data_IF_738283861444
#
_entry.id   IF_738283861444
#
_cell.length_a   1.000
_cell.length_b   1.000
_cell.length_c   1.000
_cell.angle_alpha   90.00
_cell.angle_beta   90.00
_cell.angle_gamma   90.00
#
_symmetry.space_group_name_H-M   'P 1'
#
loop_
_entity.id
_entity.type
_entity.pdbx_description
1 polymer ?
#
# COMPACT_ATOMS: atom_id res chain seq x y z
N UNK A 1 17.04 -28.44 7.51
CA UNK A 1 17.33 -28.13 5.49
C UNK A 1 16.83 -26.73 5.22
N UNK A 2 18.30 -25.68 5.25
CA UNK A 2 17.71 -24.63 4.54
C UNK A 2 18.00 -24.88 2.76
N UNK A 3 16.52 -24.41 2.26
CA UNK A 3 16.61 -24.94 0.51
C UNK A 3 17.28 -23.80 0.64
N UNK A 4 18.31 -23.86 -0.69
CA UNK A 4 18.88 -22.80 -1.48
C UNK A 4 18.41 -22.09 -2.53
N UNK A 5 16.95 -21.54 -2.41
CA UNK A 5 16.14 -21.40 -3.10
C UNK A 5 15.10 -19.86 -2.39
N UNK A 6 16.18 -18.77 -2.18
CA UNK A 6 16.27 -17.41 -1.65
C UNK A 6 15.23 -16.36 -2.35
N UNK A 7 13.92 -17.21 -3.17
CA UNK A 7 13.30 -16.08 -4.07
C UNK A 7 12.20 -15.18 -2.58
N UNK A 8 12.47 -14.22 -2.12
CA UNK A 8 11.79 -13.21 -1.15
C UNK A 8 10.66 -12.98 -2.15
N UNK A 9 9.32 -13.11 -1.61
CA UNK A 9 8.00 -13.03 -1.62
C UNK A 9 7.60 -11.78 -0.43
N UNK A 10 7.32 -10.58 -1.02
CA UNK A 10 6.78 -9.48 -0.12
C UNK A 10 5.75 -8.36 -0.44
N UNK A 11 5.25 -8.25 0.29
CA UNK A 11 3.88 -6.71 0.00
C UNK A 11 4.85 -5.41 0.27
N UNK A 12 4.81 -4.98 -1.18
CA UNK A 12 5.48 -3.45 -1.46
C UNK A 12 4.08 -2.61 -1.55
N UNK A 13 4.45 -1.52 -0.76
CA UNK A 13 3.20 -0.78 -0.21
C UNK A 13 3.55 0.63 -1.35
N UNK A 14 2.87 1.29 -2.11
CA UNK A 14 3.18 2.80 -3.01
C UNK A 14 2.84 3.61 -1.90
N UNK A 15 3.40 4.82 -2.16
CA UNK A 15 2.46 6.14 -1.60
C UNK A 15 1.58 6.23 -1.27
N UNK A 16 0.99 6.98 -0.58
CA UNK A 16 -0.45 7.52 -0.50
C UNK A 16 -0.64 8.35 -1.31
N UNK A 17 -2.35 8.32 -1.69
CA UNK A 17 -2.20 9.50 -2.58
C UNK A 17 -2.76 10.43 -2.05
N UNK A 18 -3.26 11.79 -2.23
CA UNK A 18 -3.71 13.30 -1.89
C UNK A 18 -4.73 13.05 -0.79
N UNK A 19 -5.33 13.15 0.08
CA UNK A 19 -6.30 13.43 0.21
C UNK A 19 -7.73 13.24 -0.45
N UNK A 20 -8.83 12.74 -0.20
CA UNK A 20 -9.91 12.77 -1.41
C UNK A 20 -10.41 13.77 -0.97
N UNK A 21 -10.08 14.79 -0.14
CA UNK A 21 -10.83 15.80 0.19
C UNK A 21 -9.66 16.95 0.30
N UNK A 22 -10.35 18.57 0.28
CA UNK A 22 -9.37 19.08 1.07
C UNK A 22 -9.86 19.85 1.67
N UNK A 23 -10.78 19.59 2.53
CA UNK A 23 -11.17 20.23 3.82
C UNK A 23 -12.14 19.05 4.50
N UNK A 24 -12.11 18.66 6.06
CA UNK A 24 -13.12 17.82 6.83
C UNK A 24 -11.94 16.66 6.91
N UNK A 25 -12.97 15.56 6.99
CA UNK A 25 -12.64 14.12 6.98
C UNK A 25 -12.57 13.40 5.38
N UNK A 26 -11.43 12.91 5.14
CA UNK A 26 -11.53 11.67 3.64
C UNK A 26 -10.69 10.52 3.87
N UNK A 27 -10.47 10.21 2.62
CA UNK A 27 -9.61 9.17 2.72
C UNK A 27 -8.85 9.39 1.36
N UNK A 28 -7.37 8.58 1.62
CA UNK A 28 -6.54 8.36 1.21
C UNK A 28 -5.90 7.14 0.74
N UNK A 29 -5.62 6.50 -0.67
CA UNK A 29 -5.49 5.12 -1.09
C UNK A 29 -3.96 5.22 -1.45
N UNK A 30 -3.24 4.16 -1.27
CA UNK A 30 -2.37 3.60 -1.82
C UNK A 30 -2.29 2.38 -2.59
N UNK A 31 -0.94 2.12 -3.32
CA UNK A 31 -0.74 1.17 -4.12
C UNK A 31 -0.46 -0.36 -2.98
N UNK A 32 -0.96 -1.47 -3.45
CA UNK A 32 -0.63 -2.95 -2.60
C UNK A 32 -0.36 -3.77 -3.37
N UNK A 33 1.38 -3.71 -3.83
CA UNK A 33 1.34 -4.78 -4.99
C UNK A 33 2.25 -6.03 -4.46
N UNK A 34 1.83 -7.13 -4.72
CA UNK A 34 2.86 -8.77 -4.19
C UNK A 34 3.95 -8.65 -5.13
N UNK A 35 5.14 -8.86 -4.45
CA UNK A 35 6.54 -9.07 -5.35
C UNK A 35 7.75 -9.88 -4.47
N UNK A 36 8.20 -10.32 -5.81
CA UNK A 36 8.79 -11.89 -5.96
C UNK A 36 10.48 -11.08 -6.37
N UNK A 37 11.36 -11.77 -5.47
CA UNK A 37 12.63 -11.48 -5.67
C UNK A 37 13.04 -12.80 -6.31
N UNK A 38 13.56 -12.84 -7.69
CA UNK A 38 14.25 -14.03 -8.09
C UNK A 38 15.85 -13.86 -8.12
N UNK A 39 15.97 -14.33 -7.43
CA UNK A 39 17.58 -14.30 -6.56
C UNK A 39 18.82 -14.74 -8.26
N UNK A 40 17.84 -16.07 -8.79
CA UNK A 40 18.88 -16.94 -10.09
C UNK A 40 19.51 -15.60 -11.05
N UNK A 41 17.84 -15.19 -11.41
CA UNK A 41 17.79 -13.79 -12.57
C UNK A 41 18.12 -12.61 -11.74
N UNK A 42 18.11 -12.19 -10.41
CA UNK A 42 18.18 -10.67 -10.59
C UNK A 42 17.27 -9.82 -10.73
N UNK A 43 15.82 -10.66 -10.91
CA UNK A 43 14.77 -9.80 -11.30
C UNK A 43 13.60 -9.56 -10.02
N UNK A 44 12.86 -8.73 -10.51
CA UNK A 44 11.67 -8.32 -9.21
C UNK A 44 10.29 -8.76 -10.48
N UNK A 45 9.59 -9.98 -9.65
CA UNK A 45 8.23 -10.06 -10.66
C UNK A 45 7.31 -9.33 -9.97
N UNK A 46 6.09 -9.08 -10.12
CA UNK A 46 4.54 -9.21 -9.66
C UNK A 46 4.01 -10.29 -9.60
N UNK A 47 3.41 -10.65 -8.37
CA UNK A 47 2.41 -11.46 -8.26
C UNK A 47 0.71 -11.46 -7.85
N UNK A 48 0.12 -12.45 -8.31
CA UNK A 48 -0.88 -12.14 -7.17
C UNK A 48 -1.08 -11.89 -6.11
N UNK A 49 -2.11 -10.63 -5.49
CA UNK A 49 -1.42 -10.80 -3.95
C UNK A 49 -2.07 -11.80 -3.25
N UNK A 50 -2.70 -12.66 -3.41
CA UNK A 50 -2.97 -14.26 -2.50
C UNK A 50 -1.42 -14.85 -2.37
N UNK A 51 -0.89 -14.70 -3.21
CA UNK A 51 0.74 -15.51 -2.95
C UNK A 51 0.99 -15.01 -2.28
N UNK A 52 1.27 -14.04 -1.48
CA UNK A 52 1.95 -13.04 -0.62
C UNK A 52 1.80 -13.68 0.44
N UNK A 53 2.70 -13.73 1.63
CA UNK A 53 2.53 -14.72 2.62
C UNK A 53 2.03 -13.38 3.34
N UNK A 54 1.72 -13.54 4.55
CA UNK A 54 1.22 -12.64 5.77
C UNK A 54 0.15 -11.94 5.39
N UNK A 55 -0.13 -10.85 5.98
CA UNK A 55 -1.27 -10.06 6.48
C UNK A 55 -1.37 -8.93 5.01
N UNK A 56 -2.52 -8.48 4.17
CA UNK A 56 -2.41 -7.69 3.48
C UNK A 56 -2.22 -6.56 3.81
N UNK A 57 -1.46 -5.61 3.91
CA UNK A 57 -1.63 -4.20 4.11
C UNK A 57 -2.47 -3.21 3.74
N UNK A 58 -2.98 -2.63 4.93
CA UNK A 58 -4.44 -1.68 4.04
C UNK A 58 -3.91 -0.76 2.98
N UNK A 59 -4.76 -0.29 1.92
CA UNK A 59 -4.74 0.46 0.97
C UNK A 59 -5.24 1.15 0.50
N UNK A 60 -6.21 1.65 2.24
CA UNK A 60 -6.92 2.61 2.03
C UNK A 60 -6.83 2.98 3.60
N UNK A 61 -6.64 4.64 3.52
CA UNK A 61 -6.73 5.16 5.51
C UNK A 61 -7.21 6.47 5.37
N UNK A 62 -7.90 6.68 6.97
CA UNK A 62 -8.68 8.07 6.48
C UNK A 62 -7.44 8.99 7.03
N UNK A 63 -7.63 10.57 6.12
CA UNK A 63 -7.12 11.52 6.45
C UNK A 63 -8.28 12.79 6.83
N UNK A 64 -7.74 13.51 8.13
CA UNK A 64 -7.79 14.73 8.11
C UNK A 64 -7.51 16.50 7.80
N UNK A 65 -8.40 17.06 7.17
CA UNK A 65 -7.70 18.17 6.30
C UNK A 65 -8.33 19.53 7.20
N UNK A 66 -8.29 20.21 7.08
CA UNK A 66 -8.49 21.92 7.71
C UNK A 66 -10.13 21.66 8.03
N UNK A 67 -11.08 22.36 8.23
CA UNK A 67 -12.57 22.47 8.56
C UNK A 67 -12.65 23.27 7.29
N UNK A 68 -14.25 22.29 6.48
CA UNK A 68 -14.50 23.15 5.57
C UNK A 68 -15.06 24.29 6.24
N UNK A 69 -15.11 25.57 5.12
CA UNK A 69 -15.46 27.00 5.80
C UNK A 69 -17.27 27.30 5.87
N UNK A 70 -18.00 26.11 5.44
CA UNK A 70 -19.64 25.89 6.13
C UNK A 70 -19.44 25.38 7.07
N UNK A 71 -18.51 24.81 7.95
CA UNK A 71 -18.86 24.38 9.06
C UNK A 71 -18.34 25.25 10.44
N UNK A 72 -17.58 26.59 9.65
CA UNK A 72 -17.18 27.82 10.70
C UNK A 72 -18.26 28.72 10.35
N UNK A 73 -19.07 29.03 9.93
CA UNK A 73 -20.39 30.15 9.66
C UNK A 73 -21.47 29.67 10.66
N UNK A 74 -21.81 28.88 11.47
CA UNK A 74 -22.43 28.96 12.43
C UNK A 74 -22.61 29.39 13.83
#
# INVERSE_FOLDING_TARGET
MRSSDENMIVFINGNWSSCSVTCGEGVRTRSVTCKIFLEFSRTVAELPKKQCPGVRPPDTQRCVMPPCPDAMTR
#
